data_IF_443385105480
#
_entry.id   IF_443385105480
#
_cell.length_a   1.000
_cell.length_b   1.000
_cell.length_c   1.000
_cell.angle_alpha   90.00
_cell.angle_beta   90.00
_cell.angle_gamma   90.00
#
_symmetry.space_group_name_H-M   'P 1'
#
loop_
_entity.id
_entity.type
_entity.pdbx_description
1 polymer ?
#
# COMPACT_ATOMS: atom_id res chain seq x y z
N UNK A 1 -6.89 21.15 2.76
CA UNK A 1 -5.91 20.96 2.07
C UNK A 1 -5.94 21.03 0.54
N UNK A 2 -5.08 21.64 -0.26
CA UNK A 2 -5.69 22.15 -1.69
C UNK A 2 -5.39 20.22 -2.69
N UNK A 3 -6.61 20.31 -3.69
CA UNK A 3 -6.46 18.72 -3.97
C UNK A 3 -5.29 18.49 -4.75
N UNK A 4 -4.20 18.90 -5.52
CA UNK A 4 -3.36 19.07 -5.94
C UNK A 4 -1.64 18.25 -6.15
N UNK A 5 -1.81 18.11 -4.59
CA UNK A 5 -0.78 17.40 -4.05
C UNK A 5 -0.70 15.91 -4.25
N UNK A 6 -0.24 14.88 -5.09
CA UNK A 6 0.02 13.34 -4.56
C UNK A 6 0.24 13.24 -2.98
N UNK A 7 -1.31 12.50 -2.37
CA UNK A 7 -0.71 12.62 -1.04
C UNK A 7 0.20 12.10 -0.22
N UNK A 8 0.56 10.96 -1.51
CA UNK A 8 2.49 10.43 -0.86
C UNK A 8 3.08 11.53 -1.18
N UNK A 9 3.56 12.78 -1.68
CA UNK A 9 4.30 13.80 -1.50
C UNK A 9 4.51 14.48 -0.01
N UNK A 10 3.18 14.69 0.52
CA UNK A 10 3.06 15.17 1.58
C UNK A 10 3.75 13.99 2.80
N UNK A 11 3.33 13.07 2.33
CA UNK A 11 3.60 12.18 3.74
C UNK A 11 4.96 11.65 3.48
N UNK A 12 5.60 11.94 2.54
CA UNK A 12 7.32 11.66 2.28
C UNK A 12 7.72 12.82 3.16
N UNK A 13 7.61 13.87 2.75
CA UNK A 13 8.30 15.07 3.22
C UNK A 13 8.09 15.06 4.53
N UNK A 14 7.07 14.85 5.09
CA UNK A 14 6.88 15.15 6.61
C UNK A 14 7.58 14.10 7.27
N UNK A 15 8.26 12.88 6.55
CA UNK A 15 8.99 11.70 7.04
C UNK A 15 10.46 12.07 7.03
N UNK A 16 10.69 12.72 5.68
CA UNK A 16 12.13 12.62 5.16
C UNK A 16 11.80 14.96 4.87
N UNK A 17 12.07 15.55 5.98
CA UNK A 17 12.31 16.98 5.61
C UNK A 17 13.31 16.99 5.24
N UNK A 18 14.67 16.86 4.91
CA UNK A 18 15.60 16.77 4.66
C UNK A 18 15.94 16.70 2.70
N UNK A 19 14.83 15.72 2.29
CA UNK A 19 14.43 15.45 0.77
C UNK A 19 13.78 16.60 0.36
N UNK A 20 13.88 16.90 -1.07
CA UNK A 20 12.75 17.59 -2.16
C UNK A 20 11.45 16.61 -2.80
N UNK A 21 10.43 17.36 -2.64
CA UNK A 21 9.51 16.31 -3.35
C UNK A 21 8.98 17.91 -4.34
N UNK A 22 8.98 17.03 -5.37
CA UNK A 22 9.03 17.96 -6.56
C UNK A 22 7.08 19.03 -6.16
N UNK A 23 7.38 19.74 -6.49
CA UNK A 23 6.10 20.34 -5.96
C UNK A 23 5.53 20.92 -7.95
N UNK A 24 4.10 20.61 -7.80
CA UNK A 24 2.89 20.62 -8.90
C UNK A 24 2.79 21.90 -9.29
N UNK A 25 3.23 22.82 -8.32
CA UNK A 25 2.98 24.43 -8.66
C UNK A 25 3.91 24.86 -8.97
N UNK A 26 4.39 24.86 -10.34
CA UNK A 26 5.94 25.19 -11.08
C UNK A 26 5.01 25.98 -12.48
N UNK A 27 5.99 26.14 -13.54
CA UNK A 27 5.48 27.30 -14.51
C UNK A 27 5.75 26.35 -15.54
N UNK A 28 6.19 25.01 -15.49
CA UNK A 28 6.03 24.34 -15.92
C UNK A 28 4.94 22.94 -16.13
N UNK A 29 4.59 22.61 -15.31
CA UNK A 29 3.00 21.64 -14.82
C UNK A 29 2.03 22.56 -14.24
N UNK A 30 1.32 22.93 -15.10
CA UNK A 30 0.40 23.72 -15.09
C UNK A 30 -1.08 22.28 -14.28
N UNK A 31 -1.42 21.98 -12.89
CA UNK A 31 -2.16 21.26 -12.39
C UNK A 31 -3.44 21.16 -13.62
N UNK A 32 -3.88 22.28 -14.21
CA UNK A 32 -4.94 22.07 -14.95
C UNK A 32 -4.90 21.12 -16.34
N UNK A 33 -3.51 21.11 -17.05
CA UNK A 33 -2.77 20.36 -17.81
C UNK A 33 -2.79 18.63 -17.41
N UNK A 34 -2.11 18.38 -15.93
CA UNK A 34 -1.96 17.25 -15.83
C UNK A 34 -2.73 16.87 -14.49
N UNK A 35 -4.11 17.15 -14.57
CA UNK A 35 -4.83 16.77 -13.36
C UNK A 35 -4.95 15.20 -12.86
N UNK A 36 -5.09 14.76 -11.91
CA UNK A 36 -5.61 13.95 -11.27
C UNK A 36 -5.94 12.26 -12.52
N UNK A 37 -5.42 10.84 -12.52
CA UNK A 37 -6.16 10.43 -13.71
C UNK A 37 -7.56 9.93 -13.67
N UNK A 38 -8.02 10.18 -12.40
CA UNK A 38 -9.36 9.84 -12.44
C UNK A 38 -10.58 11.55 -12.44
N UNK A 39 -10.25 11.85 -12.96
CA UNK A 39 -10.89 13.45 -12.30
C UNK A 39 -10.82 13.60 -14.28
N UNK A 40 -12.32 14.19 -13.83
CA UNK A 40 -13.25 14.04 -15.66
C UNK A 40 -12.43 14.53 -16.79
N UNK A 41 -11.10 15.69 -16.67
CA UNK A 41 -10.91 16.42 -17.59
C UNK A 41 -9.44 15.68 -18.12
N UNK A 42 -9.14 14.33 -17.07
CA UNK A 42 -7.70 14.06 -17.47
C UNK A 42 -7.90 12.85 -18.94
N UNK A 43 -6.95 12.42 -19.51
CA UNK A 43 -6.78 11.91 -20.45
C UNK A 43 -6.87 10.83 -20.13
N UNK A 44 -6.30 10.62 -18.91
CA UNK A 44 -6.58 8.78 -18.53
C UNK A 44 -8.13 8.87 -17.96
N UNK A 45 -8.96 9.84 -18.02
CA UNK A 45 -10.05 9.82 -17.04
C UNK A 45 -11.52 8.70 -17.59
N UNK A 46 -11.25 8.24 -18.99
CA UNK A 46 -12.22 7.49 -19.97
C UNK A 46 -11.66 5.68 -19.50
N UNK A 47 -10.25 6.13 -19.18
CA UNK A 47 -9.61 4.35 -18.86
C UNK A 47 -9.60 4.24 -17.39
N UNK A 48 -9.54 5.01 -16.54
CA UNK A 48 -9.72 4.62 -15.03
C UNK A 48 -11.27 4.80 -15.00
N UNK A 49 -11.93 5.05 -15.63
CA UNK A 49 -13.34 5.11 -15.09
C UNK A 49 -14.59 4.23 -15.56
N UNK A 50 -14.11 3.04 -16.97
CA UNK A 50 -14.44 2.12 -17.34
C UNK A 50 -14.11 0.91 -16.70
N UNK A 51 -14.93 -0.23 -16.20
CA UNK A 51 -14.11 -1.55 -15.67
C UNK A 51 -13.08 -2.38 -17.04
N UNK A 52 -13.15 -2.30 -18.25
CA UNK A 52 -12.76 -2.56 -19.35
C UNK A 52 -11.37 -2.28 -19.32
N UNK A 53 -10.40 -3.01 -19.64
CA UNK A 53 -9.10 -3.04 -20.28
C UNK A 53 -8.55 -2.29 -20.93
N UNK A 54 -7.64 -2.24 -21.81
CA UNK A 54 -7.39 -1.09 -23.22
C UNK A 54 -7.32 -2.08 -24.03
N UNK A 55 -6.39 -2.91 -23.08
CA UNK A 55 -6.27 -4.29 -24.38
C UNK A 55 -6.45 -5.46 -23.98
N UNK A 56 -7.56 -6.55 -24.57
CA UNK A 56 -7.90 -7.77 -24.18
C UNK A 56 -6.80 -8.72 -22.91
N UNK A 57 -7.42 -8.96 -22.20
CA UNK A 57 -6.50 -10.35 -20.92
C UNK A 57 -7.80 -11.36 -20.62
N UNK A 58 -7.16 -12.35 -21.52
CA UNK A 58 -7.72 -13.34 -21.27
C UNK A 58 -8.18 -13.82 -20.30
N UNK A 59 -7.18 -14.22 -19.13
CA UNK A 59 -7.21 -14.80 -18.09
C UNK A 59 -7.62 -13.70 -16.60
N UNK A 60 -9.08 -13.84 -16.31
CA UNK A 60 -9.84 -13.33 -15.79
C UNK A 60 -10.46 -14.10 -14.20
N UNK A 61 -10.34 -13.34 -13.28
CA UNK A 61 -11.41 -13.61 -12.02
C UNK A 61 -12.07 -12.30 -11.52
N UNK A 62 -13.76 -13.02 -10.91
CA UNK A 62 -15.00 -11.93 -10.68
C UNK A 62 -14.89 -12.01 -9.48
N UNK A 63 -13.70 -12.54 -8.74
CA UNK A 63 -14.14 -12.42 -7.04
C UNK A 63 -13.32 -10.68 -6.92
N UNK A 64 -13.07 -9.74 -7.55
CA UNK A 64 -12.69 -8.51 -7.69
C UNK A 64 -13.37 -7.86 -8.67
N UNK A 65 -13.37 -6.58 -8.59
CA UNK A 65 -13.72 -5.89 -10.21
C UNK A 65 -12.77 -5.67 -10.95
N UNK A 66 -12.58 -5.54 -12.33
CA UNK A 66 -11.33 -5.62 -13.01
C UNK A 66 -10.18 -4.99 -12.82
N UNK A 67 -10.25 -3.99 -12.25
CA UNK A 67 -9.16 -2.52 -12.23
C UNK A 67 -9.49 -2.21 -10.36
N UNK A 68 -9.83 -3.11 -9.66
CA UNK A 68 -9.50 -3.25 -8.42
C UNK A 68 -8.25 -3.14 -7.89
N UNK A 69 -7.48 -2.12 -7.04
CA UNK A 69 -6.10 -2.14 -6.62
C UNK A 69 -6.13 -3.07 -5.31
N UNK A 70 -4.62 -3.98 -5.77
CA UNK A 70 -4.24 -5.01 -4.89
C UNK A 70 -2.89 -4.59 -4.26
N UNK A 71 -2.39 -5.11 -3.42
CA UNK A 71 -1.21 -5.55 -2.63
C UNK A 71 -1.13 -6.83 -3.42
N UNK A 72 -0.02 -6.84 -4.20
CA UNK A 72 0.15 -8.54 -4.38
C UNK A 72 1.62 -8.47 -3.24
N UNK A 73 1.77 -9.56 -2.53
CA UNK A 73 2.91 -10.75 -1.98
C UNK A 73 3.21 -11.90 -2.39
N UNK A 74 4.48 -11.78 -2.43
CA UNK A 74 4.59 -12.99 -3.49
C UNK A 74 6.04 -13.94 -2.47
N UNK A 75 5.69 -14.87 -1.63
CA UNK A 75 6.66 -15.48 -0.69
C UNK A 75 6.91 -16.75 -1.27
N UNK A 76 7.81 -17.50 -1.52
CA UNK A 76 7.79 -18.64 -2.45
C UNK A 76 6.89 -18.73 -3.45
N UNK A 77 6.17 -19.96 -4.05
CA UNK A 77 5.30 -20.37 -4.84
C UNK A 77 3.97 -19.42 -4.23
N UNK A 78 3.95 -18.66 -3.24
CA UNK A 78 2.16 -18.62 -2.94
C UNK A 78 2.14 -16.99 -2.79
N UNK A 79 0.85 -16.87 -3.36
CA UNK A 79 0.93 -15.45 -3.67
C UNK A 79 -0.32 -15.13 -3.24
N UNK A 80 -0.74 -13.82 -2.67
CA UNK A 80 -1.63 -13.64 -2.02
C UNK A 80 -2.08 -12.19 -2.09
N UNK A 81 -2.95 -11.85 -2.85
CA UNK A 81 -3.32 -10.24 -2.69
C UNK A 81 -4.54 -9.84 -2.11
N UNK A 82 -3.96 -8.74 -1.39
CA UNK A 82 -4.57 -7.60 0.08
C UNK A 82 -5.30 -6.73 -1.19
N UNK A 83 -7.17 -6.43 -0.63
CA UNK A 83 -7.28 -5.57 -1.41
C UNK A 83 -7.20 -4.15 -0.86
N UNK A 84 -6.71 -3.03 -1.45
CA UNK A 84 -5.79 -1.77 -1.17
C UNK A 84 -6.63 -0.70 -0.14
N UNK A 85 -7.95 -1.24 -0.36
CA UNK A 85 -9.48 -1.02 0.32
C UNK A 85 -9.50 -1.61 1.74
N UNK A 86 -9.29 -3.05 1.87
CA UNK A 86 -9.40 -3.55 3.12
C UNK A 86 -7.88 -2.74 3.82
N UNK A 87 -6.62 -2.62 2.95
CA UNK A 87 -5.40 -2.27 4.01
C UNK A 87 -5.70 -0.98 4.78
N UNK A 88 -6.23 -0.16 3.72
CA UNK A 88 -6.38 1.08 4.10
C UNK A 88 -7.70 1.69 5.49
N UNK A 89 -8.59 0.30 5.24
CA UNK A 89 -9.47 0.46 6.81
C UNK A 89 -8.75 -0.11 7.68
N UNK A 90 -7.67 -1.14 7.53
CA UNK A 90 -7.01 -1.80 8.81
C UNK A 90 -6.04 -0.82 9.01
N UNK A 91 -5.57 -0.54 8.32
CA UNK A 91 -4.23 0.35 8.79
C UNK A 91 -2.41 -0.95 8.96
N UNK A 92 -2.98 -1.65 9.64
CA UNK A 92 -1.74 -2.78 10.08
C UNK A 92 -2.56 -4.22 10.19
N UNK A 93 -1.91 -4.95 9.19
CA UNK A 93 -2.32 -6.40 8.90
C UNK A 93 -1.29 -7.45 9.30
N UNK A 94 -1.81 -7.89 10.72
CA UNK A 94 -0.43 -9.22 10.83
C UNK A 94 -1.25 -10.60 9.75
N UNK A 95 0.07 -11.12 9.40
CA UNK A 95 -0.67 -12.33 8.35
C UNK A 95 0.85 -13.31 8.65
N UNK A 96 0.25 -14.52 7.74
CA UNK A 96 1.10 -15.35 7.51
C UNK A 96 1.08 -15.94 5.65
N UNK A 97 2.57 -15.96 5.25
CA UNK A 97 2.54 -16.19 3.61
C UNK A 97 3.50 -17.19 3.79
N UNK A 98 3.24 -18.63 3.18
CA UNK A 98 3.90 -19.51 3.01
C UNK A 98 4.97 -19.69 4.10
N UNK A 99 4.42 -19.29 5.57
CA UNK A 99 4.89 -20.01 6.85
C UNK A 99 5.37 -18.85 7.13
N UNK A 100 5.76 -17.88 6.60
CA UNK A 100 6.23 -16.42 6.68
C UNK A 100 5.81 -15.64 7.58
N UNK A 101 5.68 -14.86 8.33
CA UNK A 101 4.75 -14.13 9.44
C UNK A 101 5.52 -12.42 8.89
N UNK A 102 3.96 -12.04 8.56
CA UNK A 102 4.47 -10.37 7.93
C UNK A 102 3.55 -9.51 8.39
N UNK A 103 4.10 -8.37 8.76
CA UNK A 103 3.05 -7.02 9.12
C UNK A 103 3.17 -6.25 7.80
N UNK A 104 1.82 -5.52 7.17
CA UNK A 104 1.35 -4.99 6.39
C UNK A 104 1.00 -3.52 6.74
N UNK A 105 1.56 -2.90 6.96
CA UNK A 105 1.63 -0.98 7.16
C UNK A 105 0.90 0.08 6.10
N UNK A 106 -0.13 0.07 6.37
CA UNK A 106 -0.57 1.15 5.24
C UNK A 106 -1.07 2.67 5.13
N UNK A 107 -1.13 3.25 4.50
CA UNK A 107 -1.87 4.65 4.72
C UNK A 107 -3.35 4.91 4.27
N UNK A 108 -3.86 5.31 5.11
CA UNK A 108 -5.21 5.80 4.74
C UNK A 108 -5.78 6.40 4.23
N UNK A 109 -5.09 7.58 3.27
CA UNK A 109 -4.71 8.63 2.25
C UNK A 109 -4.02 8.05 1.22
N UNK A 110 -2.95 7.70 1.10
CA UNK A 110 -2.07 7.44 -0.13
C UNK A 110 -2.61 5.79 -0.33
N UNK A 111 -1.15 5.89 -1.20
CA UNK A 111 -0.67 4.46 -1.70
C UNK A 111 0.50 4.10 -0.86
N UNK A 112 1.16 4.48 0.06
CA UNK A 112 2.27 3.84 0.58
C UNK A 112 1.73 2.68 1.86
N UNK A 113 2.36 2.11 1.22
CA UNK A 113 1.84 0.45 1.67
C UNK A 113 3.61 -0.24 1.59
N UNK A 114 3.96 -0.52 2.94
CA UNK A 114 5.08 -1.53 3.22
C UNK A 114 4.57 -2.89 3.48
N UNK A 115 5.65 -3.64 3.70
CA UNK A 115 5.50 -5.29 3.97
C UNK A 115 6.68 -5.53 4.79
N UNK A 116 6.88 -5.94 6.00
CA UNK A 116 7.86 -6.15 6.78
C UNK A 116 7.74 -7.63 7.31
N UNK A 117 9.21 -8.56 7.75
CA UNK A 117 8.70 -9.41 8.48
C UNK A 117 8.31 -8.70 9.93
N UNK A 118 7.63 -10.00 10.61
CA UNK A 118 7.47 -9.79 11.93
C UNK A 118 7.97 -10.89 13.16
N UNK A 119 8.58 -11.87 12.39
CA UNK A 119 8.96 -12.97 13.08
C UNK A 119 8.17 -13.88 13.94
N UNK A 120 7.53 -13.50 15.10
CA UNK A 120 6.36 -14.01 15.50
C UNK A 120 5.48 -12.67 16.44
N UNK A 121 6.16 -11.68 16.22
CA UNK A 121 5.57 -10.20 16.72
C UNK A 121 4.06 -10.00 16.09
N UNK A 122 2.95 -9.32 17.01
CA UNK A 122 1.81 -8.88 16.62
C UNK A 122 1.68 -7.35 16.77
N UNK A 123 2.04 -6.83 15.82
CA UNK A 123 2.01 -5.34 15.54
C UNK A 123 0.46 -4.96 15.59
N UNK A 124 0.41 -3.51 16.21
CA UNK A 124 -1.02 -2.86 16.13
C UNK A 124 -0.72 -1.46 15.99
N UNK A 125 -1.72 -0.55 15.51
CA UNK A 125 -1.89 0.47 15.80
C UNK A 125 -1.52 1.91 16.56
N UNK A 126 -0.69 2.47 17.12
CA UNK A 126 -0.49 3.39 18.31
C UNK A 126 -1.56 4.04 18.92
N UNK A 127 -1.70 4.21 19.50
CA UNK A 127 -2.27 5.05 20.23
C UNK A 127 -2.56 6.48 19.43
N UNK A 128 -4.02 6.60 18.97
CA UNK A 128 -3.51 8.61 18.26
C UNK A 128 -4.65 8.35 17.30
N UNK A 129 -4.78 9.70 16.41
CA UNK A 129 -5.03 9.52 14.95
C UNK A 129 -4.11 10.10 13.94
N UNK A 130 -4.23 9.10 12.96
CA UNK A 130 -3.43 9.52 11.68
C UNK A 130 -3.78 9.15 10.49
N UNK A 131 -3.71 10.07 9.82
CA UNK A 131 -4.40 9.93 8.59
C UNK A 131 -3.64 9.52 7.52
N UNK A 132 -2.07 9.44 7.52
CA UNK A 132 -1.15 8.54 6.81
C UNK A 132 -0.85 7.95 7.12
N UNK A 133 0.35 6.85 6.65
CA UNK A 133 0.80 5.77 7.16
C UNK A 133 1.28 5.80 8.69
N UNK A 134 1.05 5.25 9.62
CA UNK A 134 1.95 5.24 10.81
C UNK A 134 3.39 4.84 10.60
N UNK A 135 4.03 6.07 11.58
CA UNK A 135 5.20 5.88 11.29
C UNK A 135 5.85 4.65 12.60
N UNK A 136 5.12 4.38 13.24
CA UNK A 136 5.38 3.52 14.32
C UNK A 136 4.50 2.94 14.38
N UNK A 137 4.70 1.68 15.15
CA UNK A 137 3.54 0.40 15.29
C UNK A 137 3.69 -0.24 17.11
N UNK A 138 3.15 -0.95 17.56
CA UNK A 138 3.35 -1.29 18.98
C UNK A 138 3.28 -2.98 18.91
N UNK A 139 4.00 -3.28 19.47
CA UNK A 139 3.76 -5.01 19.69
C UNK A 139 3.44 -5.67 20.53
N UNK A 140 3.35 -6.54 21.23
CA UNK A 140 2.41 -6.98 22.12
C UNK A 140 2.76 -7.15 23.43
N UNK A 141 4.19 -6.49 24.01
CA UNK A 141 4.51 -6.29 25.14
C UNK A 141 4.67 -4.63 25.30
N UNK A 142 4.33 -3.98 23.95
CA UNK A 142 3.85 -2.36 24.73
C UNK A 142 4.95 -1.85 23.61
N UNK A 143 6.20 -2.15 23.27
CA UNK A 143 7.47 -2.12 22.94
C UNK A 143 6.75 -1.13 21.51
N UNK A 144 7.85 0.03 21.18
CA UNK A 144 7.42 0.99 19.68
C UNK A 144 8.48 0.91 18.75
N UNK A 145 8.08 0.55 17.87
CA UNK A 145 8.83 0.08 16.28
C UNK A 145 8.38 0.71 15.26
N UNK A 146 9.63 1.85 14.84
CA UNK A 146 9.02 2.04 13.95
C UNK A 146 9.68 2.10 12.89
N UNK A 147 8.63 2.07 11.77
CA UNK A 147 8.22 1.79 10.40
C UNK A 147 8.84 2.45 9.52
N UNK A 148 10.59 2.03 9.03
CA UNK A 148 11.09 2.74 7.91
C UNK A 148 10.85 2.07 6.91
N UNK A 149 11.96 3.13 5.89
CA UNK A 149 12.09 2.59 4.42
C UNK A 149 12.68 0.71 4.29
N UNK A 150 13.24 0.62 5.33
CA UNK A 150 14.39 -0.49 4.34
C UNK A 150 14.01 -1.57 5.41
N UNK A 151 13.95 -1.04 6.66
CA UNK A 151 13.01 -1.89 8.23
C UNK A 151 12.20 -1.45 8.82
N UNK A 152 11.71 -2.38 9.66
CA UNK A 152 11.18 -2.17 10.61
C UNK A 152 12.28 -2.14 11.99
N UNK A 153 12.15 -1.55 13.00
CA UNK A 153 13.61 -1.32 14.06
C UNK A 153 12.86 -0.89 15.28
N UNK A 154 13.14 -1.30 16.30
CA UNK A 154 12.71 -1.59 17.93
C UNK A 154 12.99 -0.19 18.06
N UNK A 155 12.58 0.07 19.46
CA UNK A 155 12.95 1.91 19.66
C UNK A 155 14.26 1.37 20.53
N UNK A 156 14.47 0.85 21.04
CA UNK A 156 16.06 0.65 21.32
C UNK A 156 17.28 0.11 20.43
N UNK A 157 16.38 -0.20 19.25
CA UNK A 157 17.51 -0.02 17.85
C UNK A 157 18.25 -1.57 18.22
N UNK A 158 18.10 -2.36 18.90
CA UNK A 158 18.45 -3.51 18.94
C UNK A 158 17.77 -4.89 18.02
N UNK A 159 16.99 -4.72 17.58
CA UNK A 159 16.50 -5.64 16.61
C UNK A 159 15.92 -5.07 15.21
N UNK A 160 15.94 -5.76 14.48
CA UNK A 160 15.69 -4.80 12.94
C UNK A 160 14.92 -6.49 12.04
N UNK A 161 13.63 -5.93 11.73
CA UNK A 161 13.01 -6.69 10.28
C UNK A 161 12.86 -6.31 9.09
N UNK A 162 13.38 -6.82 8.58
CA UNK A 162 13.81 -6.30 6.87
C UNK A 162 11.95 -6.18 6.57
N UNK A 163 12.43 -5.09 6.02
CA UNK A 163 10.87 -5.01 4.12
C UNK A 163 11.26 -6.15 3.04
N UNK A 164 10.06 -6.26 3.11
CA UNK A 164 9.70 -7.08 1.67
C UNK A 164 9.15 -6.43 0.30
N UNK A 165 10.24 -6.73 -0.53
CA UNK A 165 9.30 -6.29 -2.04
C UNK A 165 8.00 -6.62 -2.21
N UNK A 166 7.12 -5.36 -2.17
CA UNK A 166 5.34 -6.07 -2.55
C UNK A 166 4.98 -4.23 -3.61
N UNK A 167 3.60 -4.56 -4.23
CA UNK A 167 3.60 -3.98 -5.15
C UNK A 167 1.99 -3.81 -5.25
N UNK A 168 1.76 -2.47 -5.47
CA UNK A 168 0.23 -2.66 -5.75
C UNK A 168 0.11 -2.80 -7.40
N UNK A 169 -1.29 -3.95 -7.35
CA UNK A 169 -1.23 -3.72 -9.26
C UNK A 169 -2.94 -3.44 -9.24
N UNK A 170 -3.40 -3.13 -10.36
CA UNK A 170 -4.76 -3.94 -10.76
C UNK A 170 -4.87 -5.27 -10.84
N UNK A 171 -6.42 -5.80 -10.44
CA UNK A 171 -6.67 -6.91 -10.01
C UNK A 171 -6.15 -7.59 -11.48
N UNK A 172 -7.01 -7.28 -12.44
CA UNK A 172 -6.69 -8.03 -14.09
C UNK A 172 -5.26 -8.24 -14.13
N UNK A 173 -4.02 -7.35 -13.99
CA UNK A 173 -2.53 -7.56 -14.38
C UNK A 173 -2.26 -8.39 -12.99
N UNK A 174 -2.51 -8.38 -11.74
CA UNK A 174 -1.40 -9.20 -11.00
C UNK A 174 -2.29 -10.68 -10.83
N UNK A 175 -3.73 -11.01 -11.60
CA UNK A 175 -4.53 -12.03 -11.29
C UNK A 175 -3.84 -13.25 -12.75
N UNK A 176 -3.70 -12.25 -14.13
CA UNK A 176 -2.56 -13.01 -15.07
C UNK A 176 -1.71 -13.52 -14.92
N UNK A 177 -0.59 -13.24 -14.07
CA UNK A 177 0.40 -13.63 -13.15
C UNK A 177 0.31 -14.86 -12.31
N UNK A 178 -0.46 -14.46 -11.58
CA UNK A 178 -0.82 -15.26 -10.59
C UNK A 178 -2.55 -15.99 -10.01
N UNK A 179 -2.63 -17.01 -11.43
CA UNK A 179 -4.16 -17.40 -11.17
C UNK A 179 -4.44 -17.96 -10.16
N UNK A 180 -3.72 -18.56 -9.02
CA UNK A 180 -3.48 -19.65 -7.99
C UNK A 180 -3.75 -18.01 -6.61
N UNK A 181 -3.60 -17.52 -6.74
CA UNK A 181 -3.88 -16.23 -5.96
C UNK A 181 -4.66 -16.44 -4.85
N UNK A 182 -4.56 -16.59 -3.69
CA UNK A 182 -5.62 -15.99 -2.49
C UNK A 182 -5.61 -14.56 -2.02
N UNK A 183 -6.99 -14.53 -2.06
CA UNK A 183 -7.12 -13.12 -1.72
C UNK A 183 -7.45 -13.24 -0.36
N UNK A 184 -6.73 -12.47 0.30
CA UNK A 184 -6.99 -11.96 2.10
C UNK A 184 -8.32 -11.85 2.32
N UNK A 185 -8.71 -12.43 3.32
CA UNK A 185 -10.06 -12.33 3.95
C UNK A 185 -10.30 -11.92 5.38
N UNK A 186 -10.96 -10.92 6.28
CA UNK A 186 -10.10 -10.34 7.44
C UNK A 186 -11.18 -11.01 8.64
N UNK A 187 -12.14 -12.16 7.97
CA UNK A 187 -12.64 -13.00 8.30
C UNK A 187 -12.70 -14.24 9.13
N UNK A 188 -11.78 -14.32 9.24
CA UNK A 188 -11.13 -16.06 9.79
C UNK A 188 -9.93 -15.46 10.81
N UNK A 189 -10.54 -15.05 12.07
CA UNK A 189 -9.22 -15.54 13.18
C UNK A 189 -10.71 -15.32 14.29
#
# INVERSE_FOLDING_TARGET
MPPWLPRYGVEWLAEHPDTSVLSPLNDFYRPIVYPQEDYYKSTYYRYRTIPNTMFPVWNRDSRLGTKAGVLGVSISDSHIAYTVSTLRALRVVNDRVAGRDVVIVSSAISSDIRVYERDAQEFQLPSGSFDGRPAAMVDESGETWTAGESALVSEDGSTTLRRLSSNIYFWYAWFAFHPETDLYSALQK
#
